data_IF_620695304136
#
_entry.id   IF_620695304136
#
_cell.length_a   1.000
_cell.length_b   1.000
_cell.length_c   1.000
_cell.angle_alpha   90.00
_cell.angle_beta   90.00
_cell.angle_gamma   90.00
#
_symmetry.space_group_name_H-M   'P 1'
#
loop_
_entity.id
_entity.type
_entity.pdbx_description
1 polymer ?
#
# COMPACT_ATOMS: atom_id res chain seq x y z
N UNK A 1 6.40 22.09 -12.74
CA UNK A 1 6.88 23.30 -12.56
C UNK A 1 6.71 24.13 -11.27
N UNK A 2 6.45 24.04 -9.97
CA UNK A 2 6.94 23.79 -8.60
C UNK A 2 8.12 23.51 -8.29
N UNK A 3 8.83 22.38 -8.80
CA UNK A 3 9.78 21.70 -7.97
C UNK A 3 11.02 22.39 -9.18
N UNK A 4 10.91 22.99 -10.19
CA UNK A 4 11.83 23.61 -10.72
C UNK A 4 12.30 24.33 -10.45
N UNK A 5 11.23 25.72 -9.92
CA UNK A 5 11.76 27.21 -8.72
C UNK A 5 12.54 26.25 -7.80
N UNK A 6 12.72 25.77 -7.22
CA UNK A 6 13.64 24.56 -6.31
C UNK A 6 15.24 24.87 -6.93
N UNK A 7 15.30 24.27 -8.08
CA UNK A 7 16.83 24.26 -8.65
C UNK A 7 17.22 25.67 -8.84
N UNK A 8 16.39 26.65 -9.48
CA UNK A 8 16.88 28.33 -9.67
C UNK A 8 16.89 28.85 -8.01
N UNK A 9 16.35 28.37 -7.03
CA UNK A 9 16.88 28.74 -5.63
C UNK A 9 17.80 28.50 -5.59
N UNK A 10 18.40 27.33 -5.60
CA UNK A 10 19.55 27.04 -5.29
C UNK A 10 20.76 27.28 -5.89
N UNK A 11 20.64 27.70 -7.32
CA UNK A 11 21.71 28.76 -8.23
C UNK A 11 21.57 29.57 -7.46
N UNK A 12 20.76 30.14 -7.20
CA UNK A 12 20.64 31.43 -6.29
C UNK A 12 21.50 31.73 -4.93
N UNK A 13 21.78 30.81 -4.72
CA UNK A 13 22.94 30.80 -3.29
C UNK A 13 24.47 30.53 -3.67
N UNK A 14 25.26 30.71 -3.90
CA UNK A 14 26.77 31.16 -4.45
C UNK A 14 27.09 32.67 -5.35
N UNK A 15 26.26 33.66 -4.48
CA UNK A 15 26.39 34.97 -4.93
C UNK A 15 28.05 35.32 -4.70
N UNK A 16 28.32 36.30 -5.37
CA UNK A 16 29.56 36.99 -5.00
C UNK A 16 29.81 37.90 -3.91
N UNK A 17 30.74 37.72 -3.39
CA UNK A 17 31.45 38.36 -1.78
C UNK A 17 30.39 38.87 -1.31
N UNK A 18 29.88 40.41 -0.72
CA UNK A 18 29.22 40.77 0.03
C UNK A 18 27.51 40.42 -0.57
N UNK A 19 27.40 40.69 -1.37
CA UNK A 19 26.37 39.98 -2.40
C UNK A 19 26.46 41.03 -4.10
N UNK A 20 26.19 39.87 -4.49
CA UNK A 20 25.55 40.54 -6.38
C UNK A 20 24.17 39.99 -6.36
N UNK A 21 23.10 40.93 -7.59
CA UNK A 21 22.10 41.43 -7.45
C UNK A 21 21.57 39.95 -8.53
N UNK A 22 21.67 39.18 -8.93
CA UNK A 22 21.49 38.04 -10.12
C UNK A 22 20.27 37.43 -9.91
N UNK A 23 20.34 37.14 -8.19
CA UNK A 23 19.07 36.03 -7.44
C UNK A 23 17.89 36.88 -7.34
N UNK A 24 17.70 38.59 -7.95
CA UNK A 24 16.89 39.39 -7.63
C UNK A 24 15.32 39.37 -9.01
N UNK A 25 16.39 39.22 -10.10
CA UNK A 25 15.54 39.27 -11.37
C UNK A 25 14.81 37.52 -11.61
N UNK A 26 15.44 36.45 -10.30
CA UNK A 26 14.86 35.12 -10.93
C UNK A 26 13.79 35.18 -9.95
N UNK A 27 14.01 35.50 -8.31
CA UNK A 27 13.35 35.74 -7.33
C UNK A 27 12.07 36.75 -8.12
N UNK A 28 11.94 37.31 -8.64
CA UNK A 28 10.01 38.24 -9.04
C UNK A 28 9.84 37.32 -9.72
N UNK A 29 10.27 36.20 -10.30
CA UNK A 29 9.30 35.39 -10.83
C UNK A 29 8.68 33.87 -9.77
N UNK A 30 9.99 33.54 -9.49
CA UNK A 30 9.72 32.33 -8.59
C UNK A 30 8.82 32.16 -7.35
N UNK A 31 9.48 33.56 -6.57
CA UNK A 31 8.75 33.50 -5.36
C UNK A 31 7.22 33.86 -5.08
N UNK A 32 6.58 34.83 -6.48
CA UNK A 32 5.24 34.96 -6.16
C UNK A 32 4.65 34.05 -7.16
N UNK A 33 5.33 33.34 -8.41
CA UNK A 33 4.90 31.88 -8.83
C UNK A 33 4.47 30.87 -7.95
N UNK A 34 5.54 30.30 -7.35
CA UNK A 34 5.81 29.55 -6.15
C UNK A 34 5.01 29.05 -4.82
N UNK A 35 4.83 30.93 -4.46
CA UNK A 35 3.68 30.72 -3.24
C UNK A 35 2.05 30.90 -3.64
N UNK A 36 2.01 31.26 -4.98
CA UNK A 36 0.70 31.81 -5.28
C UNK A 36 0.18 30.03 -5.84
N UNK A 37 0.67 29.34 -6.64
CA UNK A 37 0.97 27.92 -6.97
C UNK A 37 0.31 27.20 -6.18
N UNK A 38 1.64 27.14 -4.79
CA UNK A 38 0.93 26.24 -3.83
C UNK A 38 -0.13 26.55 -2.81
N UNK A 39 -0.63 27.91 -2.61
CA UNK A 39 -1.61 28.04 -1.77
C UNK A 39 -2.68 27.24 -3.00
N UNK A 40 -2.66 27.89 -4.32
CA UNK A 40 -3.51 27.26 -5.38
C UNK A 40 -4.10 26.03 -5.07
N UNK A 41 -2.98 24.75 -5.17
CA UNK A 41 -2.54 23.83 -4.97
C UNK A 41 -3.22 22.79 -3.72
N UNK A 42 -2.99 23.65 -2.55
CA UNK A 42 -3.43 23.12 -1.34
C UNK A 42 -4.81 23.76 -1.57
N UNK A 43 -5.63 24.36 -1.60
CA UNK A 43 -7.15 24.87 -1.80
C UNK A 43 -7.59 23.75 -2.30
N UNK A 44 -7.18 24.14 -3.51
CA UNK A 44 -7.76 23.42 -4.80
C UNK A 44 -8.05 20.88 -4.21
N UNK A 45 -6.84 20.94 -3.59
CA UNK A 45 -6.74 19.68 -3.32
C UNK A 45 -7.36 19.53 -1.79
N UNK A 46 -7.61 20.44 -1.43
CA UNK A 46 -8.51 20.15 0.28
C UNK A 46 -9.68 20.01 -0.19
N UNK A 47 -10.35 20.66 -1.19
CA UNK A 47 -11.82 20.66 -2.10
C UNK A 47 -11.80 18.92 -2.48
N UNK A 48 -10.90 18.56 -3.65
CA UNK A 48 -10.67 17.45 -4.00
C UNK A 48 -11.25 16.18 -3.06
N UNK A 49 -10.58 16.08 -1.89
CA UNK A 49 -10.19 15.34 -0.82
C UNK A 49 -11.29 15.17 0.22
N UNK A 50 -11.68 16.58 0.60
CA UNK A 50 -13.11 16.53 1.16
C UNK A 50 -14.74 15.83 0.43
N UNK A 51 -14.55 16.49 -0.86
CA UNK A 51 -15.83 15.89 -1.59
C UNK A 51 -15.28 14.17 -2.73
N UNK A 52 -14.20 13.48 -2.17
CA UNK A 52 -13.96 12.82 -2.20
C UNK A 52 -14.73 11.58 -2.27
N UNK A 53 -15.49 10.93 -3.36
CA UNK A 53 -16.12 9.56 -3.21
C UNK A 53 -15.48 8.43 -3.72
N UNK A 54 -15.39 7.95 -1.92
CA UNK A 54 -15.38 6.54 -1.68
C UNK A 54 -16.34 5.19 -1.99
N UNK A 55 -15.73 4.65 -2.99
CA UNK A 55 -16.67 3.09 -3.49
C UNK A 55 -16.14 1.78 -2.50
N UNK A 56 -16.97 1.69 -1.65
CA UNK A 56 -16.34 0.97 -0.76
C UNK A 56 -16.68 -0.94 -1.09
N UNK A 57 -17.69 -0.75 -1.47
CA UNK A 57 -17.74 -2.56 -2.63
C UNK A 57 -17.18 -2.69 -3.54
N UNK A 58 -16.37 -1.78 -4.30
CA UNK A 58 -15.40 -1.78 -5.37
C UNK A 58 -13.90 -2.09 -4.84
N UNK A 59 -13.66 -1.54 -3.56
CA UNK A 59 -11.99 -1.48 -2.98
C UNK A 59 -12.44 -3.11 -2.10
N UNK A 60 -13.78 -3.57 -1.87
CA UNK A 60 -13.84 -5.45 -1.35
C UNK A 60 -13.67 -5.94 -2.58
N UNK A 61 -14.48 -5.72 -3.72
CA UNK A 61 -14.57 -6.59 -4.69
C UNK A 61 -13.24 -6.71 -5.44
N UNK A 62 -12.44 -5.88 -5.70
CA UNK A 62 -10.54 -5.35 -5.69
C UNK A 62 -9.94 -6.71 -5.27
N UNK A 63 -10.08 -6.49 -3.91
CA UNK A 63 -9.25 -7.59 -3.22
C UNK A 63 -9.55 -9.20 -3.76
N UNK A 64 -10.71 -9.26 -4.02
CA UNK A 64 -11.26 -10.76 -4.25
C UNK A 64 -10.88 -11.13 -5.62
N UNK A 65 -11.01 -9.89 -6.58
CA UNK A 65 -10.54 -10.25 -8.31
C UNK A 65 -9.28 -10.95 -8.23
N UNK A 66 -8.33 -11.78 -7.30
CA UNK A 66 -7.15 -12.50 -7.19
C UNK A 66 -7.63 -13.61 -6.52
N UNK A 67 -8.99 -14.28 -6.31
CA UNK A 67 -9.81 -15.47 -5.92
C UNK A 67 -9.50 -15.56 -4.86
N UNK A 68 -8.77 -15.05 -3.49
CA UNK A 68 -8.53 -15.25 -2.66
C UNK A 68 -6.70 -15.67 -2.50
N UNK A 69 -6.19 -15.68 -3.23
CA UNK A 69 -4.17 -15.55 -3.07
C UNK A 69 -4.05 -14.56 -2.42
N UNK A 70 -4.30 -13.38 -1.82
CA UNK A 70 -3.95 -12.82 -0.99
C UNK A 70 -3.73 -13.04 0.23
N UNK A 71 -3.99 -14.53 0.47
CA UNK A 71 -4.20 -14.98 1.67
C UNK A 71 -2.75 -16.33 1.45
N UNK A 72 -2.34 -16.22 0.04
CA UNK A 72 -1.14 -17.37 0.77
C UNK A 72 -0.10 -17.23 1.28
N UNK A 73 0.04 -15.87 1.63
CA UNK A 73 1.15 -16.11 2.73
C UNK A 73 0.92 -16.07 4.02
N UNK A 74 -0.52 -15.78 4.13
CA UNK A 74 -0.55 -16.26 5.85
C UNK A 74 -1.00 -17.71 5.98
N UNK A 75 -1.70 -18.57 4.83
CA UNK A 75 -1.78 -19.66 4.84
C UNK A 75 -0.25 -20.40 5.36
N UNK A 76 0.57 -20.10 4.63
CA UNK A 76 2.19 -20.37 4.26
C UNK A 76 2.43 -20.21 5.64
N UNK A 77 2.46 -19.04 6.17
CA UNK A 77 2.87 -19.09 7.47
C UNK A 77 2.47 -19.92 8.72
N UNK A 78 0.99 -20.21 8.61
CA UNK A 78 0.23 -21.08 9.44
C UNK A 78 0.86 -22.26 9.57
N UNK A 79 1.23 -23.10 8.44
CA UNK A 79 2.17 -24.10 8.47
C UNK A 79 3.13 -23.88 8.40
N UNK A 80 4.18 -23.42 8.69
CA UNK A 80 5.28 -22.76 9.75
C UNK A 80 5.03 -23.14 10.67
N UNK A 81 4.06 -22.43 11.48
CA UNK A 81 3.97 -22.37 12.53
C UNK A 81 3.58 -23.75 13.34
N UNK A 82 2.76 -24.38 12.49
CA UNK A 82 2.56 -25.98 12.47
C UNK A 82 4.17 -27.00 12.56
N UNK A 83 5.06 -26.37 11.98
CA UNK A 83 6.45 -27.26 12.16
C UNK A 83 7.02 -26.98 10.93
N UNK A 84 6.28 -27.18 9.91
CA UNK A 84 6.66 -27.53 8.59
C UNK A 84 7.90 -26.49 7.87
N UNK A 85 8.99 -27.06 7.52
CA UNK A 85 9.90 -25.97 6.98
C UNK A 85 9.19 -25.12 6.21
N UNK A 86 9.69 -23.80 6.16
CA UNK A 86 9.59 -22.61 4.95
C UNK A 86 9.72 -22.90 3.62
N UNK A 87 10.82 -23.50 3.01
CA UNK A 87 10.45 -24.08 1.84
C UNK A 87 9.81 -25.24 1.34
N UNK A 88 9.28 -26.09 2.32
CA UNK A 88 8.13 -27.38 1.70
C UNK A 88 7.00 -26.60 2.09
N UNK A 89 6.61 -25.53 3.02
CA UNK A 89 5.60 -24.92 3.01
C UNK A 89 5.33 -23.88 1.68
N UNK A 90 6.49 -23.30 1.13
CA UNK A 90 6.33 -22.12 0.20
C UNK A 90 6.11 -23.03 -1.04
N UNK A 91 6.95 -24.85 -1.36
CA UNK A 91 6.62 -25.36 -2.20
C UNK A 91 5.56 -26.41 -2.27
N UNK A 92 4.75 -26.29 -0.96
CA UNK A 92 3.16 -26.97 -1.09
C UNK A 92 2.46 -25.89 -2.11
N UNK A 93 2.41 -24.51 -1.06
CA UNK A 93 1.25 -23.51 -0.88
C UNK A 93 1.67 -22.68 -2.84
N UNK A 94 2.58 -22.65 -3.19
CA UNK A 94 3.11 -21.83 -5.00
C UNK A 94 2.46 -22.74 -5.89
N UNK A 95 2.34 -24.24 -5.78
CA UNK A 95 1.46 -24.63 -7.22
C UNK A 95 -0.11 -24.84 -6.71
N UNK A 96 -0.83 -24.71 -5.81
CA UNK A 96 -2.05 -24.49 -5.54
C UNK A 96 -2.60 -23.10 -5.93
N UNK A 97 -1.71 -21.82 -5.47
CA UNK A 97 -1.86 -20.66 -5.50
C UNK A 97 -2.01 -20.51 -7.35
N UNK A 98 -0.74 -21.13 -8.15
CA UNK A 98 -0.71 -20.97 -9.58
C UNK A 98 -2.17 -21.39 -10.54
N UNK A 99 -2.33 -22.84 -9.62
CA UNK A 99 -3.38 -23.18 -10.12
C UNK A 99 -5.12 -22.19 -9.60
N UNK A 100 -4.82 -21.94 -8.38
CA UNK A 100 -6.15 -20.99 -8.94
C UNK A 100 -6.37 -20.10 -9.63
N UNK A 101 -4.92 -19.30 -9.83
CA UNK A 101 -4.29 -18.26 -10.87
C UNK A 101 -4.76 -18.70 -12.74
N UNK A 102 -4.30 -19.87 -13.09
CA UNK A 102 -4.32 -20.45 -14.18
C UNK A 102 -6.09 -20.50 -14.58
N UNK A 103 -6.63 -21.14 -13.31
CA UNK A 103 -8.02 -22.02 -13.67
C UNK A 103 -9.25 -20.92 -13.56
N UNK A 104 -8.51 -19.64 -12.90
CA UNK A 104 -9.46 -18.65 -11.87
C UNK A 104 -10.54 -19.57 -11.03
N UNK A 105 -9.85 -20.12 -10.32
CA UNK A 105 -10.96 -20.52 -9.57
C UNK A 105 -10.80 -20.19 -7.91
N UNK A 106 -11.61 -20.25 -6.90
CA UNK A 106 -11.66 -19.63 -5.93
C UNK A 106 -9.96 -20.21 -5.11
N UNK A 107 -9.06 -19.65 -4.39
CA UNK A 107 -8.02 -20.39 -3.68
C UNK A 107 -8.50 -21.34 -2.45
N UNK A 108 -9.27 -20.93 -1.65
CA UNK A 108 -9.41 -21.30 -0.52
C UNK A 108 -10.05 -22.93 -0.72
N UNK A 109 -11.07 -23.22 -1.41
CA UNK A 109 -11.43 -24.94 -1.80
C UNK A 109 -10.39 -25.98 -2.27
N UNK A 110 -9.34 -25.00 -3.45
CA UNK A 110 -7.77 -25.78 -3.91
C UNK A 110 -7.44 -25.75 -2.45
N UNK A 111 -7.63 -25.60 -1.67
CA UNK A 111 -6.37 -25.47 -0.28
C UNK A 111 -7.04 -26.61 0.48
N UNK A 112 -8.39 -26.51 0.52
CA UNK A 112 -9.21 -27.63 1.31
C UNK A 112 -9.16 -28.82 0.64
N UNK A 113 -9.05 -29.09 -0.39
CA UNK A 113 -8.96 -30.28 -1.29
C UNK A 113 -7.28 -30.81 -1.18
N UNK A 114 -6.45 -30.02 -0.45
CA UNK A 114 -4.80 -30.69 -0.52
C UNK A 114 -4.65 -31.78 0.82
N UNK A 115 -4.18 -32.70 0.54
CA UNK A 115 -4.27 -33.29 2.13
C UNK A 115 -3.32 -32.87 2.60
N UNK A 116 -1.89 -32.36 2.07
CA UNK A 116 -0.78 -32.01 2.78
C UNK A 116 -0.91 -30.71 3.54
N UNK A 117 -2.05 -29.76 3.36
CA UNK A 117 -2.62 -28.66 4.20
C UNK A 117 -3.68 -29.21 4.95
N UNK A 118 -4.23 -30.38 4.84
CA UNK A 118 -5.40 -30.82 5.81
C UNK A 118 -4.99 -31.50 6.48
N UNK A 119 -3.72 -32.48 6.62
CA UNK A 119 -3.17 -32.98 7.61
C UNK A 119 -2.58 -32.45 8.45
N UNK A 120 -2.05 -31.15 7.84
CA UNK A 120 -1.27 -29.84 9.11
C UNK A 120 -2.05 -28.97 9.76
N UNK A 121 -3.09 -28.45 9.40
CA UNK A 121 -4.23 -27.56 9.36
C UNK A 121 -5.19 -27.95 9.46
N UNK A 122 -5.96 -27.28 10.87
CA UNK A 122 -7.73 -27.82 11.31
C UNK A 122 -8.39 -26.41 10.21
N UNK A 123 -9.51 -27.16 9.77
CA UNK A 123 -10.45 -26.65 8.67
C UNK A 123 -10.73 -25.04 9.87
N UNK A 124 -10.50 -24.97 11.07
CA UNK A 124 -10.90 -23.37 11.40
C UNK A 124 -9.39 -22.88 11.51
N UNK A 125 -7.94 -23.08 11.36
CA UNK A 125 -7.00 -22.81 11.08
C UNK A 125 -7.02 -22.49 9.75
N UNK A 126 -7.45 -23.09 8.89
CA UNK A 126 -7.68 -23.08 7.40
C UNK A 126 -8.96 -21.39 7.56
N UNK A 127 -9.80 -21.44 7.65
CA UNK A 127 -10.84 -20.35 7.83
C UNK A 127 -9.96 -19.06 8.46
N UNK A 128 -9.21 -19.40 9.59
CA UNK A 128 -8.31 -18.14 9.82
C UNK A 128 -7.46 -17.90 8.93
N UNK A 129 -6.78 -18.52 8.17
CA UNK A 129 -5.91 -18.03 7.45
C UNK A 129 -6.31 -17.17 6.13
N UNK A 130 -7.81 -17.07 5.76
CA UNK A 130 -8.62 -16.36 4.89
C UNK A 130 -9.57 -15.53 5.23
N UNK A 131 -9.64 -14.94 6.66
CA UNK A 131 -10.11 -13.48 7.41
C UNK A 131 -8.98 -12.15 6.73
N UNK A 132 -9.81 -11.42 6.81
CA UNK A 132 -9.75 -10.22 6.43
C UNK A 132 -9.17 -9.38 7.64
N UNK A 133 -9.81 -9.81 8.56
CA UNK A 133 -9.81 -8.69 9.82
C UNK A 133 -8.38 -8.76 10.51
N UNK A 134 -7.40 -10.06 10.02
CA UNK A 134 -6.44 -10.19 10.87
C UNK A 134 -5.71 -8.91 10.44
N UNK A 135 -5.76 -8.40 8.93
CA UNK A 135 -5.09 -7.40 8.07
C UNK A 135 -5.21 -6.25 8.80
N UNK A 136 -6.74 -5.69 9.51
CA UNK A 136 -6.95 -4.76 9.92
C UNK A 136 -7.33 -4.37 11.33
N UNK A 137 -6.39 -5.78 11.85
CA UNK A 137 -6.38 -5.48 13.60
C UNK A 137 -5.92 -4.16 14.27
N UNK A 138 -4.83 -3.86 13.28
CA UNK A 138 -3.96 -2.90 14.01
C UNK A 138 -4.14 -1.49 13.19
N UNK A 139 -5.06 -1.29 12.87
CA UNK A 139 -5.62 0.44 12.40
C UNK A 139 -5.81 1.04 13.43
N UNK A 140 -6.35 0.55 14.63
CA UNK A 140 -6.54 1.10 16.11
C UNK A 140 -5.30 1.60 16.65
N UNK A 141 -4.29 0.90 16.59
CA UNK A 141 -2.78 0.80 17.21
C UNK A 141 -2.59 2.17 16.58
N UNK A 142 -2.67 2.45 14.87
CA UNK A 142 -1.98 3.22 13.86
C UNK A 142 -3.24 4.61 14.61
N UNK A 143 -3.99 4.70 14.60
CA UNK A 143 -5.02 5.64 15.18
C UNK A 143 -4.27 6.60 15.94
N UNK A 144 -4.91 5.90 17.04
CA UNK A 144 -4.26 6.10 18.21
C UNK A 144 -2.62 7.04 18.58
N UNK A 145 -1.67 6.56 17.14
CA UNK A 145 -0.95 6.89 17.30
C UNK A 145 -0.41 8.32 16.54
N UNK A 146 -1.54 8.86 15.77
CA UNK A 146 -1.25 9.80 14.85
C UNK A 146 -2.25 11.20 15.80
N UNK A 147 -2.86 10.56 16.91
CA UNK A 147 -3.67 11.28 17.55
C UNK A 147 -5.60 11.30 16.41
N UNK A 148 -5.73 10.53 16.08
CA UNK A 148 -6.87 10.41 15.51
C UNK A 148 -8.14 8.81 16.16
N UNK A 149 -7.74 8.74 17.50
CA UNK A 149 -8.81 8.40 18.88
C UNK A 149 -8.93 8.96 19.63
#
# INVERSE_FOLDING_TARGET
VLRGYMVTAYENIPLWHERDISHSSAERIILPDATTLLDYMLNRFAGVIENLVVFEDNMESNIWKTQGLVFSQRLLHKLIDKGMPREQAYDTVQPLAMKSWEEQELFKPIVEADESITETLTQEEIDDAFDLDHHTRNVDTIFERVGLK
#
